data_IF_722954194754
#
_entry.id   IF_722954194754
#
_cell.length_a   1.000
_cell.length_b   1.000
_cell.length_c   1.000
_cell.angle_alpha   90.00
_cell.angle_beta   90.00
_cell.angle_gamma   90.00
#
_symmetry.space_group_name_H-M   'P 1'
#
loop_
_entity.id
_entity.type
_entity.pdbx_description
1 polymer ?
#
# COMPACT_ATOMS: atom_id res chain seq x y z
N UNK A 1 -6.34 -9.85 12.01
CA UNK A 1 -5.18 -9.31 11.48
C UNK A 1 -5.28 -8.54 9.80
N UNK A 2 -5.44 -7.44 9.94
CA UNK A 2 -5.44 -6.16 8.88
C UNK A 2 -4.42 -6.61 7.03
N UNK A 3 -3.09 -7.38 7.46
CA UNK A 3 -2.06 -7.29 6.59
C UNK A 3 -2.30 -8.30 5.55
N UNK A 4 -2.43 -7.89 4.32
CA UNK A 4 -2.42 -9.13 3.26
C UNK A 4 -1.39 -9.16 2.52
N UNK A 5 -1.16 -9.47 1.20
CA UNK A 5 -0.18 -9.86 0.00
C UNK A 5 -1.69 -9.95 -0.86
N UNK A 6 -0.94 -9.45 -2.16
CA UNK A 6 -1.82 -9.28 -3.07
C UNK A 6 -0.62 -9.13 -4.25
N UNK A 7 -1.53 -10.31 -5.64
CA UNK A 7 -0.22 -9.83 -7.01
C UNK A 7 -1.11 -9.67 -8.00
N UNK A 8 -0.43 -9.72 -9.41
CA UNK A 8 -1.41 -9.51 -10.14
C UNK A 8 -2.68 -10.11 -10.33
N UNK A 9 -2.96 -10.99 -9.72
CA UNK A 9 -4.38 -12.16 -9.81
C UNK A 9 -5.23 -11.66 -8.84
N UNK A 10 -4.69 -11.35 -8.06
CA UNK A 10 -5.77 -11.13 -6.80
C UNK A 10 -5.43 -9.44 -6.39
N UNK A 11 -5.27 -8.74 -6.51
CA UNK A 11 -4.89 -7.23 -6.27
C UNK A 11 -6.26 -6.59 -6.52
N UNK A 12 -7.75 -6.94 -7.83
CA UNK A 12 -8.73 -6.38 -7.98
C UNK A 12 -9.55 -6.78 -6.71
N UNK A 13 -9.25 -7.88 -6.34
CA UNK A 13 -10.76 -8.30 -5.15
C UNK A 13 -9.59 -7.29 -4.25
N UNK A 14 -9.37 -7.61 -3.92
CA UNK A 14 -8.60 -6.93 -2.29
C UNK A 14 -7.98 -5.14 -2.23
N UNK A 15 -8.64 -4.74 -3.00
CA UNK A 15 -8.79 -3.47 -3.14
C UNK A 15 -10.49 -2.87 -3.06
N UNK A 16 -11.33 -4.06 -3.51
CA UNK A 16 -12.78 -4.09 -3.90
C UNK A 16 -13.50 -2.92 -2.84
N UNK A 17 -13.35 -3.01 -1.48
CA UNK A 17 -14.40 -3.02 -0.72
C UNK A 17 -13.01 -1.76 0.24
N UNK A 18 -14.00 -1.08 1.09
CA UNK A 18 -13.48 0.36 1.99
C UNK A 18 -12.44 0.90 1.71
N UNK A 19 -11.57 1.58 2.69
CA UNK A 19 -10.16 2.05 2.31
C UNK A 19 -9.04 1.43 2.33
N UNK A 20 -8.39 0.71 1.35
CA UNK A 20 -7.17 0.03 1.32
C UNK A 20 -6.03 0.98 0.84
N UNK A 21 -4.94 0.64 1.91
CA UNK A 21 -3.24 1.26 1.35
C UNK A 21 -2.74 0.07 0.61
N UNK A 22 -2.13 0.27 -0.16
CA UNK A 22 -1.70 -1.28 -1.06
C UNK A 22 0.20 -0.67 -1.10
N UNK A 23 1.12 -0.88 -0.10
CA UNK A 23 2.04 -1.09 -0.29
C UNK A 23 3.22 -1.35 -1.72
N UNK A 24 3.59 -0.74 -2.59
CA UNK A 24 4.25 -1.48 -3.51
C UNK A 24 5.93 -1.37 -3.22
N UNK A 25 6.44 -2.48 -3.07
CA UNK A 25 7.92 -2.74 -2.96
C UNK A 25 8.51 -3.97 -3.40
N UNK A 26 9.87 -3.85 -3.20
CA UNK A 26 11.02 -4.67 -3.72
C UNK A 26 11.75 -5.34 -2.99
N UNK A 27 11.99 -6.83 -2.62
CA UNK A 27 12.86 -7.33 -2.39
C UNK A 27 14.49 -6.37 -1.92
N UNK A 28 14.73 -5.81 -3.54
CA UNK A 28 15.95 -5.12 -3.87
C UNK A 28 15.90 -3.70 -3.24
N UNK A 29 15.08 -3.82 -2.56
CA UNK A 29 14.90 -2.08 -2.07
C UNK A 29 15.19 -1.63 -1.15
N UNK A 30 16.00 -0.79 -0.61
CA UNK A 30 16.95 -0.70 0.94
C UNK A 30 15.39 0.13 1.48
N UNK A 31 15.17 0.96 1.09
CA UNK A 31 14.29 2.17 1.76
C UNK A 31 12.95 1.24 1.85
N UNK A 32 12.30 0.41 1.28
CA UNK A 32 11.24 -0.28 1.22
C UNK A 32 11.68 -1.22 2.41
N UNK A 33 12.74 -1.99 2.64
CA UNK A 33 13.19 -2.37 3.77
C UNK A 33 13.01 -1.64 5.38
N UNK A 34 12.89 -0.62 5.19
CA UNK A 34 12.30 0.47 6.62
C UNK A 34 11.20 0.50 6.76
N UNK A 35 10.54 0.58 5.61
CA UNK A 35 9.20 0.99 5.19
C UNK A 35 8.49 0.09 5.99
N UNK A 36 8.96 -1.60 5.67
CA UNK A 36 8.00 -2.35 5.86
C UNK A 36 7.31 -2.53 7.33
N UNK A 37 8.12 -2.95 8.29
CA UNK A 37 7.97 -2.84 9.44
C UNK A 37 6.69 -1.53 9.95
N UNK A 38 7.33 -0.69 9.61
CA UNK A 38 6.27 0.73 9.82
C UNK A 38 4.59 0.48 9.45
N UNK A 39 4.89 0.28 7.97
CA UNK A 39 3.47 -0.09 7.54
C UNK A 39 2.75 -1.34 8.21
N UNK A 40 3.49 -2.34 8.28
CA UNK A 40 2.79 -3.39 9.64
C UNK A 40 2.74 -2.86 10.74
N UNK A 41 3.39 -2.10 11.76
CA UNK A 41 2.66 -2.06 12.70
C UNK A 41 1.42 -0.84 12.86
N UNK A 42 1.61 0.35 11.89
CA UNK A 42 0.24 0.82 11.52
C UNK A 42 -1.26 0.46 11.36
N UNK A 43 -0.81 -0.63 10.53
CA UNK A 43 -1.53 -1.56 10.15
C UNK A 43 -2.11 -2.62 11.05
N UNK A 44 -1.55 -2.30 12.70
CA UNK A 44 -2.48 -3.00 13.86
C UNK A 44 -3.50 -1.98 14.97
N UNK A 45 -2.67 -1.46 14.34
CA UNK A 45 -3.46 0.10 15.15
C UNK A 45 -4.90 0.89 14.51
N UNK A 46 -4.45 0.68 13.15
CA UNK A 46 -5.64 1.22 12.44
C UNK A 46 -6.74 0.07 11.76
N UNK A 47 -7.44 -0.64 12.69
CA UNK A 47 -8.45 -2.03 12.34
C UNK A 47 -9.54 -1.80 11.54
N UNK A 48 -9.65 -0.53 11.08
CA UNK A 48 -10.68 -0.38 9.95
C UNK A 48 -10.48 0.18 8.44
N UNK A 49 -8.95 0.08 8.40
CA UNK A 49 -8.53 0.21 6.93
C UNK A 49 -7.89 -1.48 6.42
N UNK A 50 -8.29 -1.66 5.35
CA UNK A 50 -7.25 -2.77 5.05
C UNK A 50 -5.58 -2.23 4.03
N UNK A 51 -4.70 -2.82 4.74
CA UNK A 51 -3.51 -3.02 4.82
C UNK A 51 -3.20 -3.66 3.42
N UNK A 52 -2.09 -3.95 2.66
CA UNK A 52 -2.14 -4.64 1.76
C UNK A 52 -0.65 -4.62 0.78
N UNK A 53 0.52 -5.12 1.04
CA UNK A 53 1.43 -5.66 0.66
C UNK A 53 1.46 -5.84 -1.01
N UNK A 54 2.54 -5.20 -1.96
CA UNK A 54 2.26 -5.99 -2.91
C UNK A 54 3.95 -5.82 -3.46
N UNK A 55 4.14 -6.98 -4.08
CA UNK A 55 5.69 -7.47 -4.01
C UNK A 55 5.72 -7.08 -5.45
N UNK A 56 6.91 -6.19 -6.16
CA UNK A 56 6.91 -6.18 -7.31
C UNK A 56 8.47 -6.63 -7.84
N UNK A 57 8.21 -8.01 -8.72
CA UNK A 57 9.17 -8.92 -8.73
C UNK A 57 8.80 -9.57 -10.84
N UNK A 58 9.49 -10.26 -11.16
CA UNK A 58 9.56 -10.69 -12.79
C UNK A 58 7.91 -11.46 -12.95
N UNK A 59 7.47 -11.52 -12.07
CA UNK A 59 5.94 -12.44 -12.50
C UNK A 59 4.76 -11.71 -12.05
N UNK A 60 5.48 -10.09 -11.63
CA UNK A 60 4.35 -9.29 -10.81
C UNK A 60 4.45 -7.41 -10.95
N UNK A 61 4.22 -7.84 -12.42
CA UNK A 61 4.15 -6.75 -12.79
C UNK A 61 2.99 -5.49 -13.82
N UNK A 62 2.60 -6.66 -13.85
CA UNK A 62 1.49 -6.09 -14.64
C UNK A 62 0.70 -4.46 -13.83
N UNK A 63 -0.08 -5.09 -12.33
CA UNK A 63 -0.14 -3.91 -11.73
C UNK A 63 0.64 -2.81 -11.35
N UNK A 64 1.76 -2.94 -11.19
CA UNK A 64 2.45 -1.47 -11.30
C UNK A 64 2.35 -1.01 -11.95
N UNK A 65 2.66 -1.10 -13.47
CA UNK A 65 2.27 -0.78 -15.07
C UNK A 65 1.61 -0.01 -15.35
N UNK A 66 0.35 -0.54 -15.01
CA UNK A 66 -1.16 -0.10 -15.03
C UNK A 66 -1.38 1.14 -13.89
N UNK A 67 -0.73 1.36 -12.78
CA UNK A 67 -0.58 2.74 -12.13
C UNK A 67 0.52 3.69 -12.41
N UNK A 68 0.93 3.14 -13.11
CA UNK A 68 2.57 3.92 -13.25
C UNK A 68 3.18 3.85 -12.49
N UNK A 69 4.09 3.02 -11.33
CA UNK A 69 4.58 2.96 -10.42
C UNK A 69 5.88 2.96 -10.89
N UNK A 70 6.97 4.18 -10.74
CA UNK A 70 8.36 4.25 -10.85
C UNK A 70 9.08 4.17 -9.47
N UNK A 71 8.73 4.65 -9.18
CA UNK A 71 9.48 4.57 -7.30
C UNK A 71 9.26 4.24 -6.51
N UNK A 72 9.86 2.95 -5.81
CA UNK A 72 9.53 2.72 -4.92
C UNK A 72 10.06 2.57 -3.32
N UNK A 73 9.59 2.73 -2.16
CA UNK A 73 8.10 2.52 -1.74
C UNK A 73 6.92 3.30 -2.30
N UNK A 74 6.12 2.81 -2.47
CA UNK A 74 5.11 3.83 -3.09
C UNK A 74 3.38 3.36 -2.14
N UNK A 75 2.91 3.73 -1.64
CA UNK A 75 1.55 3.63 -1.38
C UNK A 75 0.38 4.30 -2.35
N UNK A 76 -0.58 3.44 -2.65
CA UNK A 76 -1.63 3.57 -3.10
C UNK A 76 -3.07 3.66 -2.33
N UNK A 77 -3.58 4.77 -2.21
CA UNK A 77 -4.65 4.40 -1.37
C UNK A 77 -6.33 4.26 -2.20
N UNK A 78 -6.80 3.68 -2.13
CA UNK A 78 -8.15 3.32 -2.89
C UNK A 78 -9.45 2.99 -1.58
N UNK A 79 -10.50 4.01 -2.44
CA UNK A 79 -11.72 3.73 -1.54
C UNK A 79 -12.89 2.49 -2.59
N UNK A 80 -12.99 1.71 -2.15
CA UNK A 80 -14.29 0.84 -2.90
C UNK A 80 -13.52 0.36 -4.20
N UNK A 81 -12.34 0.35 -4.22
CA UNK A 81 -11.46 0.00 -5.77
C UNK A 81 -11.23 1.43 -6.46
N UNK A 82 -11.64 2.01 -6.48
CA UNK A 82 -11.12 3.19 -6.97
C UNK A 82 -9.96 4.34 -6.08
N UNK A 83 -8.68 4.76 -7.12
CA UNK A 83 -7.69 4.81 -6.74
C UNK A 83 -8.23 6.61 -5.96
N UNK A 84 -7.50 7.01 -4.33
CA UNK A 84 -7.95 8.55 -4.12
C UNK A 84 -6.40 9.37 -4.18
N UNK A 85 -5.63 8.19 -3.89
CA UNK A 85 -4.24 9.50 -3.60
C UNK A 85 -3.05 8.10 -3.54
N UNK A 86 -1.82 8.62 -4.10
CA UNK A 86 -0.67 8.04 -3.96
C UNK A 86 0.45 8.85 -3.19
N UNK A 87 1.49 8.41 -2.89
CA UNK A 87 2.43 8.77 -1.97
C UNK A 87 4.07 8.14 -2.16
N UNK A 88 4.97 8.57 -2.05
CA UNK A 88 5.90 7.42 -3.07
C UNK A 88 7.54 7.76 -2.08
N UNK A 89 8.15 7.24 -1.33
CA UNK A 89 9.03 7.22 -0.64
C UNK A 89 8.68 7.05 1.00
N UNK A 90 9.65 6.82 1.74
CA UNK A 90 9.66 6.82 3.15
C UNK A 90 8.67 7.23 3.89
N UNK A 91 8.20 6.92 4.78
CA UNK A 91 7.18 7.60 5.77
C UNK A 91 7.29 7.32 7.00
N UNK A 92 7.33 8.12 7.86
CA UNK A 92 7.40 7.69 9.62
C UNK A 92 6.09 7.28 9.81
N UNK A 93 5.81 6.65 10.82
CA UNK A 93 4.51 5.82 10.85
C UNK A 93 3.42 7.36 11.60
N UNK A 94 4.26 8.53 11.90
CA UNK A 94 3.37 9.66 12.38
C UNK A 94 2.99 10.16 10.53
N UNK A 95 3.56 9.90 10.05
CA UNK A 95 2.72 10.83 8.56
C UNK A 95 2.17 9.70 7.92
N UNK A 96 2.46 8.31 8.41
CA UNK A 96 1.21 7.31 7.75
C UNK A 96 -0.11 7.69 8.23
N UNK A 97 0.06 7.91 9.53
CA UNK A 97 -0.74 7.60 10.53
C UNK A 97 -1.58 8.94 10.03
N UNK A 98 -1.04 10.11 10.02
CA UNK A 98 -2.02 11.13 9.64
C UNK A 98 -2.51 11.42 8.38
N UNK A 99 -1.77 10.90 7.41
CA UNK A 99 -2.12 10.74 5.95
C UNK A 99 -3.80 9.89 5.75
N UNK A 100 -3.76 9.00 6.56
CA UNK A 100 -4.65 7.92 7.10
C UNK A 100 -6.04 8.63 7.16
N UNK A 101 -5.67 9.41 8.48
CA UNK A 101 -6.49 10.03 9.11
C UNK A 101 -7.57 11.28 8.14
N UNK A 102 -6.34 11.98 7.05
CA UNK A 102 -7.12 12.85 5.87
C UNK A 102 -8.01 11.78 5.42
N UNK A 103 -7.49 10.48 4.46
CA UNK A 103 -8.04 10.02 3.82
C UNK A 103 -9.27 9.17 4.44
N UNK A 104 -9.42 9.30 5.72
CA UNK A 104 -10.71 8.51 5.89
C UNK A 104 -12.21 9.64 5.52
N UNK A 105 -11.41 10.87 5.73
CA UNK A 105 -12.29 12.02 5.75
C UNK A 105 -13.11 12.74 4.20
N UNK A 106 -12.44 12.01 3.30
CA UNK A 106 -12.12 11.76 1.95
C UNK A 106 -13.18 11.84 1.34
#
# INVERSE_FOLDING_TARGET
MSLKHANDETFESMIADGLTLVDFWASWCGPCQMFGPIFEDVSESETDVNFVKFEIDDTNRQIPAKFGIRSIPSVLAFKNGKILEARTGLMDAETLTQWIKELKVS
#
